data_IF_954872839814
#
_entry.id   IF_954872839814
#
_cell.length_a   1.000
_cell.length_b   1.000
_cell.length_c   1.000
_cell.angle_alpha   90.00
_cell.angle_beta   90.00
_cell.angle_gamma   90.00
#
_symmetry.space_group_name_H-M   'P 1'
#
loop_
_entity.id
_entity.type
_entity.pdbx_description
1 polymer ?
#
# COMPACT_ATOMS: atom_id res chain seq x y z
N UNK A 1 7.68 78.99 -16.56
CA UNK A 1 8.58 77.69 -16.37
C UNK A 1 7.92 77.07 -15.73
N UNK A 2 8.43 75.28 -15.94
CA UNK A 2 7.54 74.52 -15.50
C UNK A 2 8.73 73.32 -14.35
N UNK A 3 8.11 73.18 -13.36
CA UNK A 3 8.53 72.44 -12.18
C UNK A 3 8.48 71.12 -12.90
N UNK A 4 9.06 70.18 -12.84
CA UNK A 4 9.04 68.99 -13.23
C UNK A 4 9.15 68.11 -11.92
N UNK A 5 8.42 67.94 -11.30
CA UNK A 5 8.45 66.79 -9.40
C UNK A 5 8.82 65.31 -10.38
N UNK A 6 9.71 64.86 -10.08
CA UNK A 6 10.54 63.56 -9.80
C UNK A 6 10.12 62.44 -9.00
N UNK A 7 9.14 61.80 -8.83
CA UNK A 7 9.12 60.65 -7.93
C UNK A 7 10.14 59.96 -8.14
N UNK A 8 10.60 59.18 -7.03
CA UNK A 8 11.72 58.28 -6.87
C UNK A 8 10.88 56.76 -7.07
N UNK A 9 11.54 55.76 -7.82
CA UNK A 9 10.94 54.61 -7.89
C UNK A 9 11.71 54.40 -6.91
N UNK A 10 10.96 53.47 -5.97
CA UNK A 10 10.97 51.96 -5.19
C UNK A 10 12.00 51.29 -5.79
N UNK A 11 13.35 50.91 -4.64
CA UNK A 11 14.34 49.90 -5.34
C UNK A 11 14.03 48.72 -5.11
N UNK A 12 13.37 48.52 -6.59
CA UNK A 12 13.23 46.31 -6.20
C UNK A 12 14.43 46.08 -6.44
N UNK A 13 15.53 45.85 -6.68
CA UNK A 13 16.51 45.37 -6.84
C UNK A 13 16.70 44.22 -5.21
N UNK A 14 16.37 45.00 -4.08
CA UNK A 14 16.36 44.30 -2.43
C UNK A 14 15.60 42.43 -3.10
N UNK A 15 14.57 42.59 -3.90
CA UNK A 15 13.67 41.41 -4.12
C UNK A 15 14.34 40.30 -4.95
N UNK A 16 14.77 40.77 -5.79
CA UNK A 16 15.56 40.00 -6.88
C UNK A 16 16.96 38.98 -5.63
N UNK A 17 17.00 39.47 -5.01
CA UNK A 17 18.60 39.34 -4.58
C UNK A 17 17.70 38.29 -2.87
N UNK A 18 17.08 38.52 -2.38
CA UNK A 18 16.16 37.34 -1.74
C UNK A 18 15.90 36.03 -2.13
N UNK A 19 15.04 36.25 -3.45
CA UNK A 19 14.77 35.21 -4.55
C UNK A 19 15.69 34.58 -4.65
N UNK A 20 16.59 34.62 -5.47
CA UNK A 20 18.28 33.70 -5.80
C UNK A 20 18.87 33.35 -4.71
N UNK A 21 18.28 34.01 -2.88
CA UNK A 21 18.94 33.12 -2.03
C UNK A 21 17.98 31.76 -1.67
N UNK A 22 16.71 32.32 -1.93
CA UNK A 22 16.05 31.38 -1.88
C UNK A 22 16.17 29.49 -2.78
N UNK A 23 16.35 30.40 -3.71
CA UNK A 23 16.76 28.83 -4.88
C UNK A 23 18.23 28.74 -4.61
N UNK A 24 19.33 29.04 -4.39
CA UNK A 24 20.45 29.08 -3.87
C UNK A 24 20.35 27.96 -2.56
N UNK A 25 19.44 28.17 -1.23
CA UNK A 25 19.25 27.04 -0.46
C UNK A 25 18.45 25.69 -0.75
N UNK A 26 17.56 26.12 -1.93
CA UNK A 26 16.64 24.95 -2.41
C UNK A 26 17.78 24.06 -2.79
N UNK A 27 18.64 24.62 -3.77
CA UNK A 27 19.65 23.93 -4.50
C UNK A 27 20.68 22.77 -3.40
N UNK A 28 21.09 24.20 -2.48
CA UNK A 28 21.83 23.29 -1.46
C UNK A 28 21.45 22.50 -0.88
N UNK A 29 20.36 22.16 -0.56
CA UNK A 29 19.61 21.65 0.25
C UNK A 29 19.34 19.76 -0.11
N UNK A 30 19.03 19.75 -1.35
CA UNK A 30 18.69 19.40 -2.68
C UNK A 30 20.50 18.15 -2.75
N UNK A 31 21.21 19.06 -3.20
CA UNK A 31 22.42 18.23 -3.24
C UNK A 31 23.52 17.49 -2.18
N UNK A 32 23.14 18.45 -1.02
CA UNK A 32 23.57 17.92 0.21
C UNK A 32 23.05 16.33 0.82
N UNK A 33 21.62 16.42 0.60
CA UNK A 33 20.65 15.18 1.24
C UNK A 33 20.37 13.93 0.12
N UNK A 34 21.75 13.72 -0.82
CA UNK A 34 22.00 12.38 -1.28
C UNK A 34 23.43 11.90 -1.19
N UNK A 35 24.14 11.88 -0.05
CA UNK A 35 25.46 11.61 0.43
C UNK A 35 25.71 11.17 1.41
N UNK A 36 24.49 9.76 2.37
CA UNK A 36 25.60 9.27 3.49
C UNK A 36 24.22 8.12 3.38
N UNK A 37 24.86 6.67 3.23
CA UNK A 37 25.82 5.88 3.84
C UNK A 37 26.61 4.59 3.09
N UNK A 38 27.14 4.46 2.93
CA UNK A 38 27.81 3.17 2.70
C UNK A 38 29.02 2.58 3.39
N UNK A 39 29.25 1.49 3.98
CA UNK A 39 30.31 1.03 4.00
C UNK A 39 31.27 0.95 5.48
N UNK A 40 30.80 -0.33 6.00
CA UNK A 40 31.67 -1.24 6.81
C UNK A 40 31.49 -0.81 8.45
N UNK A 41 30.95 -1.75 9.24
CA UNK A 41 31.64 -2.72 10.27
C UNK A 41 30.94 -4.44 10.16
N UNK A 42 32.20 -4.60 10.76
CA UNK A 42 31.92 -6.22 10.91
C UNK A 42 30.77 -7.46 11.26
N UNK A 43 30.84 -8.22 10.72
CA UNK A 43 30.35 -9.81 11.01
C UNK A 43 30.14 -9.90 12.67
N UNK A 44 28.66 -10.60 12.78
CA UNK A 44 28.69 -11.81 13.36
C UNK A 44 27.57 -12.75 12.09
N UNK A 45 27.76 -13.64 11.66
CA UNK A 45 27.14 -14.84 10.75
C UNK A 45 26.43 -15.73 12.01
N UNK A 46 25.01 -15.56 11.98
CA UNK A 46 24.31 -16.56 12.49
C UNK A 46 23.12 -15.95 12.20
N UNK A 47 22.13 -15.94 11.16
CA UNK A 47 21.20 -17.19 10.71
C UNK A 47 20.48 -16.42 9.11
N UNK A 48 20.42 -16.49 8.08
CA UNK A 48 19.76 -16.40 7.20
C UNK A 48 18.80 -16.12 6.86
N UNK A 49 17.95 -14.56 6.71
CA UNK A 49 17.42 -14.23 5.94
C UNK A 49 18.08 -13.23 4.63
N UNK A 50 17.66 -13.36 3.55
CA UNK A 50 17.99 -12.23 2.56
C UNK A 50 17.73 -10.85 3.03
N UNK A 51 18.59 -9.97 3.45
CA UNK A 51 17.84 -8.36 3.73
C UNK A 51 17.71 -7.83 2.06
N UNK A 52 16.38 -7.48 1.90
CA UNK A 52 15.69 -7.28 0.71
C UNK A 52 16.47 -5.67 0.51
N UNK A 53 17.03 -5.59 -0.47
CA UNK A 53 18.11 -3.86 -0.60
C UNK A 53 16.60 -3.49 -1.05
N UNK A 54 15.95 -2.03 -0.62
CA UNK A 54 14.77 -1.74 -1.13
C UNK A 54 15.17 -0.67 -2.31
N UNK A 55 16.12 -0.39 -3.09
CA UNK A 55 16.13 0.05 -4.27
C UNK A 55 16.14 -0.54 -5.39
N UNK A 56 15.32 -1.42 -5.87
CA UNK A 56 14.75 -1.64 -7.11
C UNK A 56 13.69 -1.61 -7.19
N UNK A 57 12.59 -0.78 -6.82
CA UNK A 57 11.51 -0.63 -7.16
C UNK A 57 11.18 0.33 -8.29
N UNK A 58 10.79 -0.80 -9.58
CA UNK A 58 10.57 -0.19 -10.92
C UNK A 58 11.62 -0.33 -11.97
N UNK A 59 12.39 -1.25 -12.10
CA UNK A 59 12.94 -1.27 -13.57
C UNK A 59 12.09 -2.27 -14.43
N UNK A 60 11.41 -1.61 -15.17
CA UNK A 60 11.01 -2.36 -16.43
C UNK A 60 11.73 -3.59 -17.21
N UNK A 61 11.85 -4.13 -17.00
CA UNK A 61 12.30 -5.61 -17.73
C UNK A 61 11.23 -6.72 -17.68
N UNK A 62 11.07 -7.46 -18.68
CA UNK A 62 9.90 -8.45 -19.45
C UNK A 62 10.70 -9.68 -18.86
N UNK A 63 10.35 -9.96 -17.35
CA UNK A 63 10.28 -11.50 -16.82
C UNK A 63 9.44 -11.50 -15.49
N UNK A 64 8.90 -12.97 -16.06
CA UNK A 64 7.63 -13.41 -15.47
C UNK A 64 7.96 -14.01 -14.17
N UNK A 65 7.99 -13.03 -13.23
CA UNK A 65 8.07 -13.21 -11.67
C UNK A 65 6.80 -12.94 -11.12
N UNK A 66 5.72 -12.94 -11.00
CA UNK A 66 4.68 -13.30 -9.44
C UNK A 66 5.05 -14.70 -9.05
N UNK A 67 5.76 -15.42 -8.53
CA UNK A 67 6.07 -16.07 -7.67
C UNK A 67 5.50 -15.57 -6.77
N UNK A 68 4.24 -16.35 -6.48
CA UNK A 68 3.68 -16.08 -5.16
C UNK A 68 4.46 -16.89 -3.78
N UNK A 69 5.31 -17.01 -3.18
CA UNK A 69 5.69 -17.09 -1.87
C UNK A 69 5.53 -18.55 -2.29
N UNK A 70 6.63 -19.47 -2.37
CA UNK A 70 6.78 -20.97 -2.55
C UNK A 70 7.62 -21.50 -1.15
N UNK A 71 7.58 -20.73 -0.43
CA UNK A 71 8.16 -21.63 0.89
C UNK A 71 7.13 -22.51 1.77
N UNK A 72 7.98 -23.58 2.34
CA UNK A 72 7.68 -24.88 2.88
C UNK A 72 7.18 -24.81 4.46
N UNK A 73 7.34 -23.29 5.29
CA UNK A 73 7.35 -22.93 6.20
C UNK A 73 5.55 -21.95 6.28
N UNK A 74 5.09 -23.26 6.51
CA UNK A 74 2.99 -22.09 6.53
C UNK A 74 3.19 -20.99 7.63
N UNK A 75 3.46 -20.99 8.85
CA UNK A 75 2.95 -20.23 10.03
C UNK A 75 4.15 -19.38 9.30
N UNK A 76 5.48 -18.94 9.22
CA UNK A 76 6.47 -17.70 9.14
C UNK A 76 6.03 -17.17 8.02
N UNK A 77 5.75 -17.72 6.95
CA UNK A 77 5.10 -17.02 5.84
C UNK A 77 4.13 -16.60 6.17
N UNK A 78 3.14 -16.99 6.44
CA UNK A 78 1.50 -16.23 6.53
C UNK A 78 1.99 -14.74 7.85
N UNK A 79 2.59 -15.24 9.35
CA UNK A 79 3.14 -13.75 9.89
C UNK A 79 3.70 -12.61 9.42
N UNK A 80 4.78 -13.43 8.09
CA UNK A 80 5.30 -12.24 7.12
C UNK A 80 4.52 -11.62 5.90
N UNK A 81 3.55 -12.30 5.70
CA UNK A 81 2.50 -11.46 4.69
C UNK A 81 1.46 -10.65 5.39
N UNK A 82 1.41 -11.21 6.49
CA UNK A 82 0.31 -9.99 7.65
C UNK A 82 1.38 -9.05 7.82
N UNK A 83 2.23 -8.91 8.43
CA UNK A 83 2.78 -7.84 8.65
C UNK A 83 3.28 -6.80 7.50
N UNK A 84 4.09 -7.52 6.17
CA UNK A 84 4.32 -6.97 4.94
C UNK A 84 2.84 -6.23 4.54
N UNK A 85 1.47 -6.54 4.59
CA UNK A 85 0.12 -5.94 4.31
C UNK A 85 0.19 -4.81 5.65
N UNK A 86 0.59 -5.09 6.56
CA UNK A 86 0.12 -4.06 7.73
C UNK A 86 1.09 -2.66 7.69
N UNK A 87 2.47 -3.00 7.63
CA UNK A 87 3.17 -2.17 6.99
C UNK A 87 3.10 -0.96 5.74
N UNK A 88 2.54 -1.39 5.12
CA UNK A 88 2.11 -1.36 3.70
C UNK A 88 1.05 0.02 3.73
N UNK A 89 0.07 -0.39 4.22
CA UNK A 89 -1.38 0.42 4.49
C UNK A 89 -0.91 1.40 5.80
N UNK A 90 -0.02 0.91 6.64
CA UNK A 90 0.27 2.15 7.77
C UNK A 90 1.09 3.20 7.28
N UNK A 91 1.39 3.20 6.44
CA UNK A 91 1.89 4.18 5.62
C UNK A 91 1.33 5.49 5.70
N UNK A 92 1.59 6.59 6.36
CA UNK A 92 0.90 8.05 6.22
C UNK A 92 1.09 8.59 5.19
N UNK A 93 1.51 8.48 3.70
CA UNK A 93 1.63 8.94 2.49
C UNK A 93 0.34 7.90 1.99
N UNK A 94 -0.56 7.41 2.51
CA UNK A 94 -1.94 7.17 1.97
C UNK A 94 -2.59 8.02 1.15
N UNK A 95 -2.38 8.38 -0.10
CA UNK A 95 -2.88 8.79 -0.98
C UNK A 95 -3.94 7.68 -2.00
N UNK A 96 -4.64 7.21 -1.56
CA UNK A 96 -5.57 6.75 -2.33
C UNK A 96 -5.72 6.35 -4.07
N UNK A 97 -4.39 6.73 -4.36
CA UNK A 97 -3.99 6.95 -5.83
C UNK A 97 -3.71 5.66 -6.33
N UNK A 98 -4.23 5.23 -7.80
CA UNK A 98 -4.42 4.07 -8.41
C UNK A 98 -3.19 2.84 -7.97
N UNK A 99 -1.86 3.43 -7.64
CA UNK A 99 -0.62 3.11 -7.70
C UNK A 99 -0.97 2.31 -5.82
N UNK A 100 -1.18 3.03 -4.79
CA UNK A 100 -1.30 2.58 -3.33
C UNK A 100 -2.64 1.57 -3.65
N UNK A 101 -3.40 2.04 -4.56
CA UNK A 101 -4.81 1.19 -4.08
C UNK A 101 -4.75 -0.22 -4.58
N UNK A 102 -3.70 -0.78 -6.13
CA UNK A 102 -3.20 -1.85 -6.91
C UNK A 102 -2.94 -2.92 -5.60
N UNK A 103 -1.17 -1.75 -4.79
CA UNK A 103 -0.64 -2.45 -3.81
C UNK A 103 -0.85 -3.29 -2.50
N UNK A 104 -2.13 -2.35 -2.37
CA UNK A 104 -2.74 -2.72 -0.50
C UNK A 104 -3.22 -3.97 -1.20
N UNK A 105 -4.18 -3.85 -2.18
CA UNK A 105 -5.30 -4.30 -2.59
C UNK A 105 -4.41 -6.26 -3.07
N UNK A 106 -2.84 -5.71 -3.12
CA UNK A 106 -2.32 -6.79 -3.86
C UNK A 106 -1.18 -7.42 -2.83
N UNK A 107 -0.80 -7.18 -1.67
CA UNK A 107 -0.48 -7.52 -0.28
C UNK A 107 -1.64 -7.64 0.31
N UNK A 108 -2.74 -7.27 0.55
CA UNK A 108 -4.17 -7.72 1.06
C UNK A 108 -4.59 -9.46 0.50
N UNK A 109 -4.44 -9.88 -0.87
CA UNK A 109 -4.54 -10.90 -1.31
C UNK A 109 -3.13 -11.86 -0.97
N UNK A 110 -2.35 -11.15 -1.20
CA UNK A 110 -1.21 -12.44 -0.54
C UNK A 110 -1.13 -12.97 0.71
N UNK A 111 -1.58 -11.52 1.90
CA UNK A 111 -1.88 -12.18 3.43
C UNK A 111 -2.70 -13.29 3.46
N UNK A 112 -4.04 -13.05 2.37
CA UNK A 112 -5.49 -13.61 2.62
C UNK A 112 -4.98 -15.07 1.90
N UNK A 113 -4.20 -15.08 0.89
CA UNK A 113 -3.75 -16.44 0.40
C UNK A 113 -3.32 -16.84 1.41
N UNK A 114 -2.00 -16.74 1.52
CA UNK A 114 -1.26 -17.06 3.11
C UNK A 114 -1.82 -18.15 4.23
N UNK A 115 -3.12 -16.91 5.14
CA UNK A 115 -3.73 -17.65 5.46
C UNK A 115 -4.44 -18.77 5.22
N UNK A 116 -5.11 -18.29 3.91
CA UNK A 116 -5.60 -19.80 3.75
C UNK A 116 -4.97 -20.48 3.37
N UNK A 117 -3.91 -20.65 2.93
CA UNK A 117 -3.16 -22.15 3.01
C UNK A 117 -2.70 -22.45 4.02
N UNK A 118 -2.24 -21.17 5.09
CA UNK A 118 -2.41 -22.30 6.54
C UNK A 118 -3.14 -22.86 7.02
N UNK A 119 -4.61 -22.37 6.42
CA UNK A 119 -5.66 -23.40 7.22
C UNK A 119 -6.38 -24.59 6.12
N UNK A 120 -5.49 -24.30 5.17
CA UNK A 120 -5.85 -25.42 4.23
C UNK A 120 -7.40 -25.06 3.85
N UNK A 121 -7.52 -23.88 3.57
CA UNK A 121 -8.77 -23.63 3.15
C UNK A 121 -9.12 -23.02 1.65
N UNK A 122 -9.65 -23.37 0.73
CA UNK A 122 -10.05 -23.64 -0.46
C UNK A 122 -10.50 -21.60 -0.82
N UNK A 123 -10.14 -20.41 -1.40
CA UNK A 123 -10.19 -19.79 -1.72
C UNK A 123 -9.53 -19.17 -2.97
N UNK A 124 -9.60 -19.98 -3.84
CA UNK A 124 -8.33 -19.56 -5.24
C UNK A 124 -9.13 -18.82 -6.12
N UNK A 125 -9.93 -19.06 -6.32
CA UNK A 125 -11.26 -18.37 -7.06
C UNK A 125 -11.01 -17.52 -6.98
N UNK A 126 -11.56 -16.75 -5.40
CA UNK A 126 -11.88 -15.94 -5.25
C UNK A 126 -10.66 -14.72 -5.10
N UNK A 127 -9.61 -15.23 -5.29
CA UNK A 127 -8.05 -14.31 -4.98
C UNK A 127 -7.58 -14.26 -6.50
N UNK A 128 -7.75 -15.46 -7.50
CA UNK A 128 -7.53 -14.87 -9.02
C UNK A 128 -8.15 -13.97 -9.76
N UNK A 129 -9.85 -13.66 -9.42
CA UNK A 129 -10.77 -12.65 -9.60
C UNK A 129 -10.30 -11.28 -9.06
N UNK A 130 -10.15 -11.06 -8.04
CA UNK A 130 -9.46 -10.09 -7.02
C UNK A 130 -7.94 -9.79 -7.80
N UNK A 131 -7.32 -10.50 -7.91
CA UNK A 131 -5.44 -10.39 -8.68
C UNK A 131 -5.55 -9.66 -9.75
N UNK A 132 -7.08 -10.13 -10.87
CA UNK A 132 -7.16 -10.02 -11.93
C UNK A 132 -7.80 -8.54 -12.02
N UNK A 133 -8.68 -7.86 -11.06
CA UNK A 133 -9.48 -6.86 -11.26
C UNK A 133 -8.12 -5.74 -10.79
N UNK A 134 -7.42 -6.03 -9.51
CA UNK A 134 -6.22 -5.21 -8.98
C UNK A 134 -5.46 -4.82 -9.52
N UNK A 135 -4.92 -5.40 -10.81
CA UNK A 135 -4.02 -5.54 -11.50
C UNK A 135 -4.34 -4.79 -12.70
N UNK A 136 -5.62 -4.39 -12.78
CA UNK A 136 -6.29 -3.55 -14.03
C UNK A 136 -6.44 -2.02 -13.40
N UNK A 137 -6.53 -2.17 -12.07
CA UNK A 137 -6.12 -0.69 -11.40
C UNK A 137 -5.17 0.40 -12.24
N UNK A 138 -4.07 -0.18 -12.66
CA UNK A 138 -2.83 0.86 -12.78
C UNK A 138 -2.81 0.78 -14.32
N UNK A 139 -3.38 -0.25 -15.08
CA UNK A 139 -3.29 0.30 -16.77
C UNK A 139 -3.66 1.52 -17.42
N UNK A 140 -4.83 1.99 -16.94
CA UNK A 140 -5.31 2.99 -17.65
C UNK A 140 -5.72 4.22 -16.12
N UNK A 141 -4.35 5.24 -15.65
CA UNK A 141 -4.37 5.92 -14.84
C UNK A 141 -5.55 7.13 -14.73
N UNK A 142 -6.49 7.08 -15.99
CA UNK A 142 -6.91 8.15 -16.29
C UNK A 142 -8.50 7.77 -16.31
N UNK A 143 -8.74 6.26 -15.96
CA UNK A 143 -10.03 5.82 -16.26
C UNK A 143 -10.87 6.15 -14.52
N UNK A 144 -11.93 6.46 -15.12
CA UNK A 144 -12.86 7.02 -14.16
C UNK A 144 -13.81 5.40 -13.18
N UNK A 145 -13.22 4.22 -13.87
CA UNK A 145 -13.73 3.06 -13.41
C UNK A 145 -12.74 2.24 -12.47
N UNK A 146 -11.81 2.80 -12.20
CA UNK A 146 -11.19 2.21 -11.19
C UNK A 146 -11.85 2.42 -9.15
N UNK A 147 -12.90 2.91 -9.07
CA UNK A 147 -13.72 2.45 -8.33
C UNK A 147 -14.88 1.31 -8.30
N UNK A 148 -15.20 0.78 -9.77
CA UNK A 148 -15.77 -0.61 -9.84
C UNK A 148 -14.48 -1.59 -9.79
N UNK A 149 -13.13 -1.73 -10.21
CA UNK A 149 -12.13 -2.51 -10.44
C UNK A 149 -11.73 -2.79 -8.60
N UNK A 150 -11.58 -1.72 -8.01
CA UNK A 150 -11.76 -1.69 -6.73
C UNK A 150 -12.21 -2.66 -5.92
N UNK A 151 -13.88 -1.97 -6.08
CA UNK A 151 -15.02 -3.00 -5.42
C UNK A 151 -15.01 -4.57 -5.34
N UNK A 152 -15.02 -4.72 -6.88
CA UNK A 152 -15.00 -5.80 -7.07
C UNK A 152 -13.78 -6.64 -6.51
N UNK A 153 -12.47 -6.31 -6.44
CA UNK A 153 -11.19 -6.91 -5.85
C UNK A 153 -11.81 -6.99 -4.57
N UNK A 154 -11.88 -5.59 -3.83
CA UNK A 154 -12.80 -5.83 -2.40
C UNK A 154 -13.64 -6.16 -1.75
N UNK A 155 -14.73 -7.04 -2.91
CA UNK A 155 -15.81 -8.22 -2.72
C UNK A 155 -15.30 -9.48 -2.65
N UNK A 156 -14.51 -9.84 -3.79
CA UNK A 156 -14.07 -10.96 -3.78
C UNK A 156 -12.92 -11.48 -2.62
N UNK A 157 -11.97 -10.28 -1.88
CA UNK A 157 -11.43 -10.69 -1.16
C UNK A 157 -12.22 -10.97 0.10
N UNK A 158 -13.40 -9.98 0.19
CA UNK A 158 -13.98 -10.05 1.53
C UNK A 158 -15.01 -11.24 1.49
N UNK A 159 -14.99 -12.54 0.60
CA UNK A 159 -15.92 -13.40 0.22
C UNK A 159 -14.50 -15.01 0.72
N UNK A 160 -13.56 -14.60 -0.09
CA UNK A 160 -12.39 -15.10 0.73
C UNK A 160 -12.07 -15.12 2.07
N UNK A 161 -11.79 -14.19 2.59
CA UNK A 161 -11.75 -14.00 4.29
C UNK A 161 -12.68 -14.44 4.93
N UNK A 162 -13.85 -14.47 4.66
CA UNK A 162 -15.54 -14.92 5.21
C UNK A 162 -15.60 -16.15 4.93
N UNK A 163 -14.88 -16.68 3.96
CA UNK A 163 -14.76 -18.27 3.95
C UNK A 163 -13.82 -19.04 4.64
N UNK A 164 -12.71 -18.05 4.74
CA UNK A 164 -11.44 -18.47 6.00
C UNK A 164 -12.62 -18.50 7.34
N UNK A 165 -13.04 -17.45 7.89
CA UNK A 165 -13.91 -17.18 9.06
C UNK A 165 -14.73 -18.28 9.63
N UNK A 166 -15.32 -18.55 8.39
CA UNK A 166 -16.67 -19.48 8.54
C UNK A 166 -16.14 -20.82 9.41
N UNK A 167 -14.92 -21.27 8.31
CA UNK A 167 -14.66 -22.14 8.34
C UNK A 167 -13.88 -22.72 9.43
N UNK A 168 -12.39 -21.86 10.32
CA UNK A 168 -11.51 -21.76 11.06
C UNK A 168 -12.16 -20.95 12.06
N UNK A 169 -12.84 -19.88 12.05
CA UNK A 169 -12.67 -18.85 13.11
C UNK A 169 -14.16 -18.47 13.30
N UNK A 170 -15.09 -18.93 13.85
CA UNK A 170 -16.75 -19.09 14.35
C UNK A 170 -16.73 -17.45 15.06
N UNK A 171 -16.26 -17.47 15.73
CA UNK A 171 -15.94 -16.17 16.79
C UNK A 171 -15.99 -14.63 16.26
N UNK A 172 -15.07 -15.04 14.78
CA UNK A 172 -14.85 -13.62 13.97
C UNK A 172 -15.94 -13.42 13.32
N UNK A 173 -17.03 -13.17 13.12
CA UNK A 173 -18.16 -13.77 12.36
C UNK A 173 -18.18 -11.98 12.14
N UNK A 174 -18.41 -11.30 12.79
CA UNK A 174 -18.71 -10.06 12.99
C UNK A 174 -17.84 -8.94 12.26
N UNK A 175 -16.90 -9.36 12.52
CA UNK A 175 -15.51 -8.55 12.35
C UNK A 175 -15.40 -8.98 10.59
N UNK A 176 -15.53 -10.24 10.32
CA UNK A 176 -15.98 -10.87 8.96
C UNK A 176 -16.97 -9.59 7.79
N UNK A 177 -17.84 -9.87 8.64
CA UNK A 177 -19.28 -9.22 8.46
C UNK A 177 -18.62 -7.62 8.10
N UNK A 178 -18.21 -7.06 8.99
CA UNK A 178 -17.75 -5.48 8.62
C UNK A 178 -16.81 -5.52 7.40
N UNK A 179 -15.96 -6.35 7.22
CA UNK A 179 -14.93 -6.26 5.94
C UNK A 179 -15.55 -6.27 4.56
N UNK A 180 -16.48 -7.09 4.76
CA UNK A 180 -17.73 -7.59 3.82
C UNK A 180 -18.64 -6.08 3.54
N UNK A 181 -19.27 -5.36 4.44
CA UNK A 181 -19.77 -4.33 4.78
C UNK A 181 -19.02 -2.83 3.77
N UNK A 182 -17.59 -2.76 4.24
CA UNK A 182 -16.82 -1.91 3.56
C UNK A 182 -16.65 -2.17 2.33
N UNK A 183 -16.29 -3.52 2.23
CA UNK A 183 -16.27 -3.86 0.50
C UNK A 183 -17.38 -3.29 -0.34
N UNK A 184 -18.94 -3.56 0.21
CA UNK A 184 -19.70 -2.68 -0.80
C UNK A 184 -19.98 -1.37 -0.73
N UNK A 185 -19.69 -0.69 0.48
CA UNK A 185 -19.25 1.04 0.60
C UNK A 185 -18.80 1.46 -0.42
N UNK A 186 -18.00 0.94 -1.19
CA UNK A 186 -17.49 0.99 -2.06
C UNK A 186 -18.15 1.85 -3.30
N UNK A 187 -18.17 3.34 -3.94
CA UNK A 187 -19.18 3.83 -4.36
C UNK A 187 -18.33 3.79 -5.74
N UNK A 188 -18.95 2.67 -6.66
CA UNK A 188 -18.38 3.07 -8.34
C UNK A 188 -18.75 4.52 -8.92
N UNK A 189 -19.61 5.20 -8.74
CA UNK A 189 -19.95 6.90 -8.83
C UNK A 189 -19.18 7.50 -8.15
N UNK A 190 -18.52 7.66 -7.48
CA UNK A 190 -17.61 7.97 -6.99
C UNK A 190 -15.75 8.00 -7.31
N UNK A 191 -15.23 9.52 -7.55
CA UNK A 191 -14.39 8.98 -7.74
C UNK A 191 -13.12 8.55 -6.06
N UNK A 192 -12.01 7.52 -6.91
CA UNK A 192 -11.67 6.68 -5.89
C UNK A 192 -11.03 7.67 -4.40
N UNK A 193 -10.38 8.62 -4.96
CA UNK A 193 -9.50 10.08 -4.55
C UNK A 193 -10.92 10.75 -3.32
N UNK A 194 -12.33 10.75 -3.61
CA UNK A 194 -13.46 11.37 -3.05
C UNK A 194 -14.02 10.50 -2.13
N UNK A 195 -13.38 9.19 -2.06
CA UNK A 195 -14.11 7.95 -1.13
C UNK A 195 -13.09 7.44 -0.56
N UNK A 196 -12.19 8.13 0.29
CA UNK A 196 -10.46 7.37 0.49
C UNK A 196 -10.96 6.74 1.84
N UNK A 197 -11.73 7.48 2.83
CA UNK A 197 -12.13 6.68 3.73
C UNK A 197 -12.77 5.72 4.58
N UNK A 198 -13.67 5.66 2.97
CA UNK A 198 -14.45 4.18 2.69
C UNK A 198 -13.56 3.01 2.66
N UNK A 199 -12.14 3.39 1.45
CA UNK A 199 -11.57 2.44 0.53
C UNK A 199 -10.67 1.89 2.24
N UNK A 200 -9.84 3.34 2.45
CA UNK A 200 -9.19 2.94 3.98
C UNK A 200 -9.55 2.03 4.79
N UNK A 201 -11.03 2.59 5.52
CA UNK A 201 -11.68 1.49 6.56
C UNK A 201 -11.76 0.26 5.48
N UNK A 202 -12.17 0.20 4.95
CA UNK A 202 -11.83 -1.70 4.49
C UNK A 202 -10.70 -2.42 4.39
N UNK A 203 -9.49 -1.36 4.37
CA UNK A 203 -7.67 -2.22 4.07
C UNK A 203 -7.80 -2.00 5.89
N UNK A 204 -7.88 -1.10 6.43
CA UNK A 204 -7.90 -1.53 8.30
C UNK A 204 -8.45 -2.53 8.92
N UNK A 205 -9.65 -2.58 8.53
CA UNK A 205 -10.91 -3.72 9.26
C UNK A 205 -10.23 -5.18 8.64
N UNK A 206 -9.77 -5.22 7.11
CA UNK A 206 -9.22 -6.60 6.69
C UNK A 206 -7.72 -7.11 7.34
N UNK A 207 -7.30 -6.03 7.99
CA UNK A 207 -6.11 -6.47 8.46
C UNK A 207 -6.08 -6.72 9.66
N UNK A 208 -6.93 -6.16 10.36
CA UNK A 208 -7.53 -6.59 11.55
C UNK A 208 -8.38 -7.80 11.56
N UNK A 209 -8.67 -7.83 10.83
CA UNK A 209 -9.87 -9.51 10.73
C UNK A 209 -8.46 -10.77 10.80
N UNK A 210 -7.23 -9.91 9.73
CA UNK A 210 -6.17 -11.05 9.30
C UNK A 210 -5.21 -11.14 10.74
N UNK A 211 -4.91 -10.14 11.58
CA UNK A 211 -4.49 -10.32 12.89
C UNK A 211 -4.91 -11.00 13.70
N UNK A 212 -6.40 -10.51 13.71
CA UNK A 212 -7.08 -11.87 14.83
C UNK A 212 -7.10 -12.95 14.59
N UNK A 213 -7.26 -13.31 13.20
CA UNK A 213 -7.10 -14.94 13.21
C UNK A 213 -5.47 -15.58 13.27
N UNK A 214 -4.48 -14.65 13.02
CA UNK A 214 -3.43 -14.93 13.39
C UNK A 214 -2.88 -15.09 14.83
N UNK A 215 -3.66 -14.53 15.60
CA UNK A 215 -3.39 -14.50 16.87
C UNK A 215 -4.20 -15.65 17.43
N UNK A 216 -5.54 -16.06 17.33
CA UNK A 216 -6.30 -17.46 17.19
C UNK A 216 -5.46 -18.44 16.83
N UNK A 217 -4.60 -18.33 16.22
CA UNK A 217 -3.47 -19.09 15.88
C UNK A 217 -2.70 -19.66 17.05
N UNK A 218 -2.24 -18.15 17.53
CA UNK A 218 -1.34 -18.82 18.51
C UNK A 218 -1.43 -19.23 20.20
N UNK A 219 -2.50 -18.88 20.55
CA UNK A 219 -3.35 -19.22 21.51
C UNK A 219 -3.69 -20.58 21.37
N UNK A 220 -4.02 -21.46 20.58
CA UNK A 220 -4.48 -22.72 20.30
C UNK A 220 -3.56 -23.67 20.67
N UNK A 221 -1.81 -23.48 20.32
CA UNK A 221 -0.75 -24.52 20.00
C UNK A 221 -0.03 -24.74 21.53
#
# INVERSE_FOLDING_TARGET
MAEIKIEKKKPIWPWFILVLIILAAIYFFWYYNDNKHDADDDLMTNDSITQIDNDQIYRETNEDTTSLYDGSYGDVVNEKAIADYLTYIDNEKMGVDHQFTNGALMHLITATEAEARNMNVDVNANLEQAKQQATEITKDPTSLKHADKIKIAAGEISTALKTIQEQKFPNLSSEADMVKTLASKIDTKMATLQQKEDVKSFFDNSGKLLQNMNAHENDNQ
#
